data_IF_195900540436
#
_entry.id   IF_195900540436
#
_cell.length_a   1.000
_cell.length_b   1.000
_cell.length_c   1.000
_cell.angle_alpha   90.00
_cell.angle_beta   90.00
_cell.angle_gamma   90.00
#
_symmetry.space_group_name_H-M   'P 1'
#
loop_
_entity.id
_entity.type
_entity.pdbx_description
1 polymer ?
#
# COMPACT_ATOMS: atom_id res chain seq x y z
N UNK A 1 3.80 12.50 36.65
CA UNK A 1 2.80 11.39 37.41
C UNK A 1 1.61 12.16 36.67
N UNK A 2 2.13 12.30 35.20
CA UNK A 2 1.24 12.73 33.85
C UNK A 2 1.57 12.59 32.51
N UNK A 3 1.87 11.24 32.06
CA UNK A 3 2.27 10.38 31.36
C UNK A 3 1.56 11.34 30.05
N UNK A 4 2.30 11.38 29.09
CA UNK A 4 1.85 11.83 27.60
C UNK A 4 0.68 11.40 26.78
N UNK A 5 -0.46 11.65 27.40
CA UNK A 5 -1.90 10.92 26.50
C UNK A 5 -1.64 11.41 25.35
N UNK A 6 -1.36 11.15 24.32
CA UNK A 6 -1.21 11.10 22.60
C UNK A 6 -2.22 11.18 22.12
N UNK A 7 -3.19 11.75 22.11
CA UNK A 7 -4.45 12.17 21.37
C UNK A 7 -4.42 11.56 19.89
N UNK A 8 -4.69 10.49 19.52
CA UNK A 8 -4.19 9.94 17.89
C UNK A 8 -5.93 10.27 17.41
N UNK A 9 -6.10 11.30 16.50
CA UNK A 9 -7.56 11.55 15.84
C UNK A 9 -6.91 10.75 14.66
N UNK A 10 -8.44 9.59 14.43
CA UNK A 10 -8.56 9.60 12.23
C UNK A 10 -7.84 10.23 11.80
N UNK A 11 -6.83 10.28 10.42
CA UNK A 11 -7.05 10.81 9.72
C UNK A 11 -7.88 11.12 8.69
N UNK A 12 -8.48 11.87 7.81
CA UNK A 12 -9.25 11.95 6.78
C UNK A 12 -8.58 11.91 5.48
N UNK A 13 -9.43 10.77 4.59
CA UNK A 13 -8.70 10.42 3.15
C UNK A 13 -9.86 10.70 2.14
N UNK A 14 -9.58 11.54 1.24
CA UNK A 14 -10.82 11.43 0.33
C UNK A 14 -10.57 11.67 -1.10
N UNK A 15 -11.33 11.06 -2.20
CA UNK A 15 -11.29 11.56 -3.45
C UNK A 15 -12.30 12.11 -3.96
N UNK A 16 -12.91 11.57 -4.99
CA UNK A 16 -14.34 11.88 -5.28
C UNK A 16 -15.48 11.21 -4.60
N UNK A 17 -15.49 9.76 -5.40
CA UNK A 17 -16.38 8.65 -4.57
C UNK A 17 -15.94 8.13 -3.08
N UNK A 18 -14.26 8.80 -2.99
CA UNK A 18 -13.93 7.71 -1.33
C UNK A 18 -13.24 6.41 -1.96
N UNK A 19 -13.40 5.98 -2.75
CA UNK A 19 -12.92 4.68 -2.89
C UNK A 19 -12.10 4.21 -3.06
N UNK A 20 -11.33 4.68 -4.86
CA UNK A 20 -10.43 4.48 -5.70
C UNK A 20 -9.07 4.75 -4.97
N UNK A 21 -8.61 6.10 -5.32
CA UNK A 21 -7.61 6.48 -4.68
C UNK A 21 -7.58 6.64 -3.04
N UNK A 22 -8.29 7.02 -2.44
CA UNK A 22 -8.66 7.21 -1.08
C UNK A 22 -8.05 5.41 -0.24
N UNK A 23 -8.68 4.31 -1.04
CA UNK A 23 -8.37 3.09 -0.70
C UNK A 23 -7.35 2.69 -0.80
N UNK A 24 -6.96 3.36 -2.15
CA UNK A 24 -4.79 2.74 -1.98
C UNK A 24 -3.96 3.19 -1.29
N UNK A 25 -4.63 4.86 -0.95
CA UNK A 25 -3.27 5.15 -0.39
C UNK A 25 -3.08 5.12 1.31
N UNK A 26 -5.11 4.64 1.83
CA UNK A 26 -5.01 3.45 3.00
C UNK A 26 -4.71 2.55 3.55
N UNK A 27 -4.43 1.86 2.32
CA UNK A 27 -3.78 0.12 2.00
C UNK A 27 -2.35 0.57 2.10
N UNK A 28 -2.12 1.11 1.60
CA UNK A 28 -0.06 1.73 1.24
C UNK A 28 0.35 1.82 2.77
N UNK A 29 -0.59 3.04 3.48
CA UNK A 29 -0.55 3.77 4.80
C UNK A 29 -0.17 2.58 5.80
N UNK A 30 -1.37 1.49 5.91
CA UNK A 30 -1.83 0.38 6.99
C UNK A 30 -0.34 -0.33 6.65
N UNK A 31 0.19 -0.76 5.18
CA UNK A 31 1.73 -1.91 4.86
C UNK A 31 2.98 -1.00 5.69
N UNK A 32 2.97 0.32 5.46
CA UNK A 32 4.22 0.84 5.62
C UNK A 32 4.21 1.36 7.39
N UNK A 33 3.01 1.59 7.96
CA UNK A 33 2.91 1.28 9.37
C UNK A 33 3.18 -0.02 9.91
N UNK A 34 2.96 -0.79 9.21
CA UNK A 34 3.20 -2.46 9.87
C UNK A 34 4.77 -3.18 9.85
N UNK A 35 5.65 -2.58 8.56
CA UNK A 35 6.74 -2.35 8.50
C UNK A 35 7.43 -1.59 9.40
N UNK A 36 7.56 -0.24 9.12
CA UNK A 36 7.53 0.54 9.84
C UNK A 36 8.34 0.24 11.28
N UNK A 37 6.70 -0.29 12.16
CA UNK A 37 6.55 -0.99 13.36
C UNK A 37 7.74 -2.24 13.91
N UNK A 38 8.17 -2.42 12.59
CA UNK A 38 8.61 -4.28 12.37
C UNK A 38 7.86 -5.59 12.80
N UNK A 39 6.48 -5.28 12.53
CA UNK A 39 5.26 -6.16 12.16
C UNK A 39 5.22 -6.99 10.86
N UNK A 40 5.18 -7.98 10.91
CA UNK A 40 4.91 -8.84 9.47
C UNK A 40 4.09 -7.87 8.48
N UNK A 41 4.14 -8.38 7.10
CA UNK A 41 3.31 -7.96 6.33
C UNK A 41 2.33 -9.49 5.38
N UNK A 42 1.31 -9.53 5.61
CA UNK A 42 0.36 -10.39 5.34
C UNK A 42 0.43 -9.96 3.41
N UNK A 43 -0.06 -11.28 3.13
CA UNK A 43 -0.77 -11.20 1.45
C UNK A 43 -1.53 -9.39 1.36
N UNK A 44 -1.16 -8.93 0.42
CA UNK A 44 -1.94 -7.80 -0.01
C UNK A 44 -3.20 -7.70 -0.17
N UNK A 45 -4.28 -8.97 -0.98
CA UNK A 45 -5.49 -9.54 -1.11
C UNK A 45 -5.77 -9.86 0.27
N UNK A 46 -5.51 -9.31 1.88
CA UNK A 46 -6.05 -10.45 2.94
C UNK A 46 -6.66 -8.86 3.16
N UNK A 47 -5.55 -7.54 3.05
CA UNK A 47 -5.78 -6.44 3.70
C UNK A 47 -7.03 -5.33 2.47
N UNK A 48 -7.05 -5.75 1.55
CA UNK A 48 -7.75 -5.71 0.43
C UNK A 48 -9.37 -5.87 0.91
N UNK A 49 -9.41 -7.59 1.42
CA UNK A 49 -10.40 -7.35 1.49
C UNK A 49 -11.12 -6.91 3.18
N UNK A 50 -9.84 -7.06 3.55
CA UNK A 50 -10.44 -6.56 5.09
C UNK A 50 -10.97 -4.95 5.11
N UNK A 51 -10.29 -4.56 4.22
CA UNK A 51 -10.55 -3.05 3.77
C UNK A 51 -12.08 -2.67 2.88
N UNK A 52 -12.55 -3.54 2.31
CA UNK A 52 -13.66 -3.67 1.70
C UNK A 52 -14.53 -4.37 3.06
N UNK A 53 -14.48 -4.84 3.52
CA UNK A 53 -15.71 -5.01 4.96
C UNK A 53 -15.98 -3.59 5.50
N UNK A 54 -15.02 -2.67 5.78
CA UNK A 54 -15.18 -1.37 5.79
C UNK A 54 -15.78 -0.43 5.44
N UNK A 55 -15.20 -0.04 4.10
CA UNK A 55 -15.77 0.28 3.02
C UNK A 55 -15.65 -0.07 1.82
N UNK A 56 -17.36 -0.53 1.37
CA UNK A 56 -17.23 -1.26 -0.23
C UNK A 56 -16.76 -0.83 -1.36
N UNK A 57 -15.95 -1.64 -2.20
CA UNK A 57 -15.53 -1.23 -3.69
C UNK A 57 -14.14 -0.19 -2.97
N UNK A 58 -13.88 -0.49 -1.82
CA UNK A 58 -12.43 0.30 -1.87
C UNK A 58 -11.18 -0.29 -2.96
N UNK A 59 -10.30 0.47 -3.82
CA UNK A 59 -9.75 -0.25 -4.64
C UNK A 59 -10.38 -1.00 -6.10
N UNK A 60 -10.78 0.43 -6.45
CA UNK A 60 -11.45 -0.20 -7.80
C UNK A 60 -11.11 -0.61 -9.20
N UNK A 61 -10.02 -0.83 -9.64
CA UNK A 61 -9.29 -0.95 -10.52
C UNK A 61 -8.22 -1.54 -10.76
N UNK A 62 -7.71 -3.09 -11.26
CA UNK A 62 -6.52 -3.74 -11.46
C UNK A 62 -5.23 -2.99 -11.20
N UNK A 63 -5.64 -1.47 -12.17
CA UNK A 63 -4.31 -0.60 -11.99
C UNK A 63 -3.94 -0.08 -10.66
N UNK A 64 -5.25 0.14 -9.78
CA UNK A 64 -4.83 1.01 -8.66
C UNK A 64 -4.68 -0.23 -7.53
N UNK A 65 -4.69 -1.68 -7.58
CA UNK A 65 -4.26 -2.71 -6.98
C UNK A 65 -2.48 -2.86 -7.54
N UNK A 66 -2.18 -2.97 -9.07
CA UNK A 66 -1.00 -3.05 -9.19
C UNK A 66 0.29 -1.71 -8.33
N UNK A 67 -0.79 -0.49 -8.70
CA UNK A 67 -0.01 0.37 -8.20
C UNK A 67 0.65 0.62 -6.62
N UNK A 68 -0.35 -0.28 -5.82
CA UNK A 68 -0.11 -0.88 -4.53
C UNK A 68 1.40 -1.34 -3.95
N UNK A 69 0.91 -2.70 -5.00
CA UNK A 69 2.31 -3.34 -5.54
C UNK A 69 3.40 -3.07 -5.75
N UNK A 70 3.36 -1.85 -6.79
CA UNK A 70 4.38 -0.86 -7.08
C UNK A 70 5.01 -0.28 -5.91
N UNK A 71 4.53 0.21 -5.65
CA UNK A 71 4.71 1.42 -4.55
C UNK A 71 5.63 0.14 -3.10
N UNK A 72 5.01 -0.80 -3.00
CA UNK A 72 5.45 -1.63 -1.67
C UNK A 72 6.60 -2.65 -1.99
N UNK A 73 7.01 -2.90 -3.22
CA UNK A 73 8.10 -3.49 -3.95
C UNK A 73 8.78 -2.46 -3.90
N UNK A 74 8.52 -1.08 -4.19
CA UNK A 74 9.92 0.11 -4.57
C UNK A 74 10.37 0.49 -2.68
N UNK A 75 9.44 0.36 -1.85
CA UNK A 75 9.71 1.20 -0.54
C UNK A 75 10.47 -0.11 0.28
N UNK A 76 9.98 -1.72 -0.21
CA UNK A 76 10.68 -2.52 0.24
C UNK A 76 12.35 -2.86 0.38
N UNK A 77 12.72 -2.63 -1.43
CA UNK A 77 13.81 -2.25 -2.10
C UNK A 77 14.61 -1.18 -1.60
N UNK A 78 14.40 0.04 -1.52
CA UNK A 78 14.95 1.32 -1.06
C UNK A 78 15.46 1.39 0.36
N UNK A 79 14.10 0.23 1.61
CA UNK A 79 14.74 0.31 2.87
C UNK A 79 15.11 -1.17 3.05
N UNK A 80 16.12 -2.09 2.45
CA UNK A 80 16.83 -2.98 2.43
C UNK A 80 16.17 -4.07 3.20
N UNK A 81 14.84 -3.84 3.10
CA UNK A 81 14.03 -5.01 3.72
C UNK A 81 14.36 -7.05 2.43
N UNK A 82 14.50 -6.30 1.61
CA UNK A 82 14.69 -7.80 0.16
C UNK A 82 16.07 -7.35 0.17
N UNK A 83 16.49 -8.52 -0.14
CA UNK A 83 17.70 -8.99 -0.15
C UNK A 83 18.38 -9.03 -1.82
N UNK A 84 19.25 -8.65 -2.47
CA UNK A 84 19.55 -7.80 -4.08
C UNK A 84 19.44 -8.92 -4.73
N UNK A 85 19.43 -10.49 -4.70
CA UNK A 85 19.23 -11.50 -5.29
C UNK A 85 17.83 -11.36 -6.08
N UNK A 86 16.95 -10.54 -5.29
CA UNK A 86 15.38 -10.09 -5.70
C UNK A 86 15.39 -9.24 -6.72
N UNK A 87 16.40 -8.04 -6.52
CA UNK A 87 16.08 -6.89 -7.45
C UNK A 87 16.06 -7.17 -9.04
N UNK A 88 16.63 -8.24 -9.71
CA UNK A 88 15.90 -8.34 -11.28
C UNK A 88 14.68 -8.46 -11.44
N UNK A 89 14.00 -9.12 -10.50
CA UNK A 89 12.46 -9.49 -10.27
C UNK A 89 11.87 -8.51 -10.28
N UNK A 90 12.40 -7.60 -9.41
CA UNK A 90 11.66 -6.37 -9.18
C UNK A 90 11.73 -5.03 -10.04
N UNK A 91 12.87 -4.98 -10.57
CA UNK A 91 13.15 -4.33 -11.62
C UNK A 91 12.03 -4.68 -13.27
N UNK A 92 12.14 -6.37 -13.10
CA UNK A 92 11.01 -6.70 -14.47
C UNK A 92 9.44 -6.29 -13.71
N UNK A 93 9.40 -6.54 -12.63
CA UNK A 93 7.88 -6.14 -12.34
C UNK A 93 7.59 -4.84 -12.62
N UNK A 94 8.42 -3.96 -12.30
CA UNK A 94 8.42 -2.32 -12.47
C UNK A 94 8.69 -1.63 -14.15
N UNK A 95 9.59 -2.45 -15.27
CA UNK A 95 8.94 -2.17 -16.37
C UNK A 95 7.46 -2.63 -16.93
N UNK A 96 7.10 -4.15 -16.12
CA UNK A 96 5.85 -4.34 -16.84
C UNK A 96 4.73 -3.83 -16.31
N UNK A 97 4.92 -2.96 -15.31
CA UNK A 97 4.42 -2.19 -14.50
C UNK A 97 3.59 -1.17 -15.38
N UNK A 98 4.97 -0.40 -15.62
CA UNK A 98 4.97 0.64 -16.34
C UNK A 98 4.33 0.40 -18.14
N UNK A 99 4.81 -0.64 -18.35
CA UNK A 99 4.10 -1.08 -19.93
C UNK A 99 2.79 -1.10 -19.93
N UNK A 100 2.29 -1.84 -18.52
CA UNK A 100 1.01 -1.96 -18.33
C UNK A 100 0.02 -0.88 -18.29
N UNK A 101 0.57 0.34 -17.34
CA UNK A 101 0.10 1.67 -17.43
C UNK A 101 0.37 2.40 -18.14
N UNK A 102 0.83 2.53 -19.29
CA UNK A 102 1.32 3.49 -19.79
C UNK A 102 0.05 4.13 -20.80
N UNK A 103 -0.20 5.08 -20.84
CA UNK A 103 -1.10 6.27 -21.31
C UNK A 103 -2.99 6.25 -20.69
N UNK A 104 -2.55 5.55 -19.05
CA UNK A 104 -3.64 5.99 -18.17
C UNK A 104 -3.18 7.25 -17.31
#
# INVERSE_FOLDING_TARGET
MWDDIIFRTPIIVHCSAGIGRTGSIVLIQHALELLQNNQPLLEICTYLVELRKQRNNSIQTEHQYLYIHQVLLLYLKQSKYLDDTVTPYLETFTKDYYKATKGF
#
